data_IF_517675091048
#
_entry.id   IF_517675091048
#
_cell.length_a   1.000
_cell.length_b   1.000
_cell.length_c   1.000
_cell.angle_alpha   90.00
_cell.angle_beta   90.00
_cell.angle_gamma   90.00
#
_symmetry.space_group_name_H-M   'P 1'
#
loop_
_entity.id
_entity.type
_entity.pdbx_description
1 polymer ?
#
# COMPACT_ATOMS: atom_id res chain seq x y z
N UNK A 1 14.87 -1.93 -13.04
CA UNK A 1 14.20 -1.71 -13.83
C UNK A 1 15.32 -0.43 -14.62
N UNK A 2 15.50 0.36 -14.23
CA UNK A 2 16.25 1.30 -14.86
C UNK A 2 17.66 0.54 -15.52
N UNK A 3 18.13 -0.30 -14.70
CA UNK A 3 19.74 -1.00 -14.45
C UNK A 3 19.49 -2.26 -15.91
N UNK A 4 18.00 -2.47 -16.17
CA UNK A 4 17.27 -3.41 -17.98
C UNK A 4 17.13 -1.88 -18.81
N UNK A 5 17.04 -0.61 -18.63
CA UNK A 5 16.91 0.17 -19.35
C UNK A 5 18.25 1.36 -19.78
N UNK A 6 19.18 1.02 -19.15
CA UNK A 6 20.47 2.13 -19.16
C UNK A 6 21.14 1.64 -20.46
N UNK A 7 21.53 0.29 -20.95
CA UNK A 7 22.11 -0.21 -21.91
C UNK A 7 21.29 0.54 -23.11
N UNK A 8 20.26 1.32 -23.22
CA UNK A 8 19.80 1.71 -24.53
C UNK A 8 20.44 3.03 -24.85
N UNK A 9 20.85 3.64 -25.78
CA UNK A 9 20.57 4.87 -26.08
C UNK A 9 19.42 5.51 -26.02
N UNK A 10 19.17 6.68 -25.39
CA UNK A 10 18.14 7.59 -24.83
C UNK A 10 17.69 8.78 -25.43
N UNK A 11 18.89 9.48 -25.95
CA UNK A 11 18.90 10.49 -26.65
C UNK A 11 18.11 10.73 -28.22
N UNK A 12 17.04 11.66 -27.74
CA UNK A 12 16.39 12.16 -28.64
C UNK A 12 15.10 10.93 -28.90
N UNK A 13 15.33 10.00 -27.83
CA UNK A 13 13.91 9.11 -27.84
C UNK A 13 12.86 9.41 -27.27
N UNK A 14 11.57 9.49 -27.50
CA UNK A 14 10.48 9.20 -26.96
C UNK A 14 10.36 8.18 -25.89
N UNK A 15 9.87 8.27 -24.26
CA UNK A 15 9.23 7.56 -23.61
C UNK A 15 7.95 7.92 -22.99
N UNK A 16 6.90 7.18 -23.00
CA UNK A 16 5.75 7.28 -22.32
C UNK A 16 5.42 6.22 -21.25
N UNK A 17 5.62 6.90 -20.23
CA UNK A 17 5.09 6.34 -18.64
C UNK A 17 3.67 6.36 -18.34
N UNK A 18 2.80 4.90 -18.54
CA UNK A 18 1.62 4.69 -18.03
C UNK A 18 2.29 4.95 -16.55
N UNK A 19 1.41 5.54 -15.70
CA UNK A 19 1.25 5.31 -14.19
C UNK A 19 -0.09 5.88 -13.57
N UNK A 20 -0.14 5.87 -12.25
CA UNK A 20 -1.18 6.52 -11.44
C UNK A 20 -1.03 8.02 -11.60
N UNK A 21 -2.04 8.73 -11.25
CA UNK A 21 -1.82 10.32 -11.19
C UNK A 21 -1.08 11.03 -10.44
N UNK A 22 -0.62 10.36 -9.32
CA UNK A 22 0.64 10.41 -9.01
C UNK A 22 1.37 9.32 -8.31
N UNK A 23 2.81 9.76 -8.08
CA UNK A 23 3.63 8.64 -7.69
C UNK A 23 5.31 9.31 -7.73
N UNK A 24 6.30 7.74 -7.70
CA UNK A 24 7.92 8.22 -8.05
C UNK A 24 8.23 9.07 -9.34
N UNK A 25 8.43 10.07 -9.89
CA UNK A 25 9.14 10.60 -10.48
C UNK A 25 10.93 9.72 -11.33
N UNK A 26 11.17 9.35 -10.23
CA UNK A 26 12.71 8.96 -10.08
C UNK A 26 12.76 8.42 -11.98
N UNK A 27 12.02 7.40 -12.28
CA UNK A 27 12.75 6.91 -13.84
C UNK A 27 12.42 7.77 -14.66
N UNK A 28 11.48 8.41 -14.48
CA UNK A 28 11.23 9.53 -15.84
C UNK A 28 12.35 10.50 -15.80
N UNK A 29 12.52 11.38 -14.48
CA UNK A 29 13.91 11.51 -14.05
C UNK A 29 15.08 11.47 -15.15
N UNK A 30 15.17 10.11 -14.45
CA UNK A 30 16.39 9.15 -15.07
C UNK A 30 16.74 9.17 -16.39
N UNK A 31 14.91 8.99 -17.04
CA UNK A 31 15.28 8.99 -18.73
C UNK A 31 15.32 10.18 -19.14
N UNK A 32 14.85 11.23 -18.92
CA UNK A 32 15.16 12.95 -19.26
C UNK A 32 16.78 13.10 -19.04
N UNK A 33 17.35 12.68 -17.84
CA UNK A 33 19.34 12.71 -17.59
C UNK A 33 19.45 12.01 -18.30
N UNK A 34 18.98 10.87 -19.07
CA UNK A 34 19.78 10.31 -20.15
C UNK A 34 19.80 10.80 -21.75
N UNK A 35 18.74 12.00 -21.63
CA UNK A 35 18.57 12.43 -22.84
C UNK A 35 17.32 12.00 -23.82
N UNK A 36 15.86 11.36 -23.10
CA UNK A 36 14.72 11.32 -23.73
C UNK A 36 13.76 12.08 -23.65
N UNK A 37 12.72 12.39 -24.10
CA UNK A 37 11.63 13.10 -23.78
C UNK A 37 10.81 12.33 -23.27
N UNK A 38 10.44 12.67 -22.36
CA UNK A 38 9.46 11.60 -21.29
C UNK A 38 7.82 11.94 -21.14
N UNK A 39 7.28 11.82 -21.87
CA UNK A 39 5.63 12.09 -21.69
C UNK A 39 4.76 10.79 -20.50
N UNK A 40 3.85 11.32 -19.73
CA UNK A 40 3.02 10.66 -18.94
C UNK A 40 1.65 10.54 -19.14
N UNK A 41 1.35 9.55 -18.86
CA UNK A 41 -0.20 8.99 -19.13
C UNK A 41 -0.76 8.59 -17.29
N UNK A 42 -1.78 9.41 -17.06
CA UNK A 42 -2.14 9.04 -15.78
C UNK A 42 -3.59 8.23 -16.71
N UNK A 43 -3.03 6.84 -15.80
CA UNK A 43 -4.06 5.91 -16.80
C UNK A 43 -4.99 5.37 -14.95
N UNK A 44 -4.48 5.87 -14.30
CA UNK A 44 -5.49 5.36 -13.17
C UNK A 44 -5.39 6.48 -11.49
N UNK A 45 -6.71 6.73 -10.77
CA UNK A 45 -6.20 7.72 -9.64
C UNK A 45 -7.11 7.05 -8.45
N UNK A 46 -5.76 6.62 -7.61
CA UNK A 46 -6.17 6.30 -6.18
C UNK A 46 -6.85 7.22 -5.02
N UNK A 47 -8.29 6.82 -4.86
CA UNK A 47 -9.40 7.28 -3.91
C UNK A 47 -9.07 6.58 -2.69
N UNK A 48 -10.29 6.94 -1.75
CA UNK A 48 -10.92 6.38 -0.75
C UNK A 48 -11.66 5.49 -1.25
N UNK A 49 -11.99 4.04 -0.88
CA UNK A 49 -13.03 3.10 -0.87
C UNK A 49 -14.22 3.80 -0.96
N UNK A 50 -15.50 3.75 -0.83
CA UNK A 50 -16.99 3.71 -1.04
C UNK A 50 -17.42 2.23 -0.24
N UNK A 51 -17.88 2.30 1.22
CA UNK A 51 -18.14 1.28 1.46
C UNK A 51 -19.81 1.32 1.18
N UNK A 52 -20.31 0.15 1.11
CA UNK A 52 -21.44 -0.09 1.02
C UNK A 52 -22.00 -0.21 2.61
N UNK A 53 -23.18 -1.03 2.23
CA UNK A 53 -23.69 -2.29 4.25
C UNK A 53 -22.85 -3.71 4.21
N UNK A 54 -22.46 -3.92 3.13
CA UNK A 54 -21.87 -5.53 3.22
C UNK A 54 -20.10 -5.22 3.98
N UNK A 55 -19.82 -3.71 3.51
CA UNK A 55 -18.27 -3.37 3.84
C UNK A 55 -18.29 -2.88 5.42
N UNK A 56 -19.54 -2.26 5.98
CA UNK A 56 -19.45 -2.02 7.52
C UNK A 56 -20.40 -2.73 8.44
N UNK A 57 -20.95 -3.98 7.67
CA UNK A 57 -20.95 -5.20 8.40
C UNK A 57 -19.30 -5.86 8.34
N UNK A 58 -18.85 -6.26 7.73
CA UNK A 58 -17.60 -6.95 8.11
C UNK A 58 -17.08 -6.15 8.79
N UNK A 59 -16.89 -4.71 8.58
CA UNK A 59 -16.11 -3.70 9.88
C UNK A 59 -16.26 -4.01 11.36
N UNK A 60 -18.07 -4.16 11.34
CA UNK A 60 -18.14 -4.26 12.58
C UNK A 60 -17.68 -6.19 12.97
N UNK A 61 -17.82 -6.81 12.21
CA UNK A 61 -17.62 -8.63 12.70
C UNK A 61 -16.52 -8.05 13.22
N UNK A 62 -15.60 -7.60 12.26
CA UNK A 62 -13.63 -7.13 12.69
C UNK A 62 -13.42 -7.15 13.77
N UNK A 63 -14.17 -5.92 14.47
CA UNK A 63 -14.39 -4.77 15.63
C UNK A 63 -14.50 -6.09 16.53
N UNK A 64 -16.05 -6.88 16.59
CA UNK A 64 -16.84 -7.31 17.84
C UNK A 64 -15.42 -8.44 17.90
N UNK A 65 -14.97 -9.36 16.79
CA UNK A 65 -14.02 -10.28 17.09
C UNK A 65 -12.82 -10.02 16.75
N UNK A 66 -12.17 -8.99 17.80
CA UNK A 66 -10.34 -8.49 16.74
C UNK A 66 -9.24 -9.71 16.65
N UNK A 67 -9.54 -10.96 17.69
CA UNK A 67 -8.77 -12.20 17.47
C UNK A 67 -9.24 -13.18 16.54
N UNK A 68 -9.88 -12.74 16.19
CA UNK A 68 -10.79 -13.76 15.27
C UNK A 68 -10.44 -13.83 13.85
N UNK A 69 -10.00 -12.18 13.72
CA UNK A 69 -9.38 -11.42 12.19
C UNK A 69 -7.95 -10.74 12.60
N UNK A 70 -7.27 -10.84 11.52
CA UNK A 70 -6.06 -9.99 10.88
C UNK A 70 -5.80 -8.92 10.08
N UNK A 71 -5.26 -7.55 10.10
CA UNK A 71 -5.52 -7.01 9.23
C UNK A 71 -4.24 -6.67 8.40
N UNK A 72 -4.57 -6.87 7.54
CA UNK A 72 -2.96 -7.02 6.06
C UNK A 72 -3.22 -4.79 5.42
N UNK A 73 -2.14 -4.91 6.12
CA UNK A 73 -2.04 -3.50 5.24
C UNK A 73 -0.79 -3.53 4.05
N UNK A 74 -0.90 -3.63 2.83
CA UNK A 74 0.27 -3.57 2.00
C UNK A 74 0.63 -1.78 1.54
N UNK A 75 -0.47 -0.60 2.25
CA UNK A 75 -0.40 0.63 1.87
C UNK A 75 -0.47 1.75 3.03
N UNK A 76 0.31 2.41 3.22
CA UNK A 76 -0.04 3.31 4.38
C UNK A 76 -0.97 4.22 4.00
N UNK A 77 -1.48 4.19 2.91
CA UNK A 77 -2.75 4.88 2.43
C UNK A 77 -3.84 4.27 2.85
N UNK A 78 -3.70 3.25 2.18
CA UNK A 78 -4.62 2.32 3.18
C UNK A 78 -5.39 2.38 4.71
N UNK A 79 -4.59 2.46 5.61
CA UNK A 79 -4.18 2.54 6.75
C UNK A 79 -4.84 4.21 7.14
N UNK A 80 -4.66 5.12 6.34
CA UNK A 80 -4.86 6.67 5.95
C UNK A 80 -6.56 6.64 5.87
N UNK A 81 -6.78 6.04 4.84
CA UNK A 81 -8.46 5.79 4.30
C UNK A 81 -9.14 4.74 5.40
N UNK A 82 -9.06 3.89 6.21
CA UNK A 82 -9.77 3.45 7.15
C UNK A 82 -9.71 4.21 7.76
N UNK A 83 -8.81 4.99 8.69
CA UNK A 83 -8.85 5.70 9.57
C UNK A 83 -9.33 7.40 9.55
N UNK A 84 -9.97 7.60 7.84
CA UNK A 84 -11.10 8.52 7.85
C UNK A 84 -12.40 8.01 8.05
N UNK A 85 -12.65 6.58 7.35
CA UNK A 85 -13.31 6.14 7.03
C UNK A 85 -14.40 5.84 7.97
N UNK A 86 -13.46 5.22 9.22
CA UNK A 86 -13.69 4.36 10.47
C UNK A 86 -13.15 5.21 11.44
N UNK A 87 -13.02 6.29 12.07
CA UNK A 87 -12.44 7.08 13.30
C UNK A 87 -11.99 5.93 14.89
N UNK A 88 -11.22 6.07 15.43
CA UNK A 88 -10.85 4.61 16.12
C UNK A 88 -11.62 5.07 17.63
N UNK A 89 -12.53 3.76 17.86
CA UNK A 89 -12.27 3.89 19.12
C UNK A 89 -11.71 2.51 19.66
N UNK A 90 -11.29 1.48 18.73
CA UNK A 90 -11.03 0.23 19.62
C UNK A 90 -9.78 -0.56 18.42
N UNK A 91 -9.28 -0.33 18.04
CA UNK A 91 -8.11 -1.00 17.31
C UNK A 91 -7.28 -1.68 18.47
N UNK A 92 -6.99 -0.93 19.40
CA UNK A 92 -5.67 -1.58 20.44
C UNK A 92 -5.97 -3.26 20.43
N UNK A 93 -7.01 -3.89 20.35
CA UNK A 93 -7.16 -5.32 20.25
C UNK A 93 -7.01 -6.26 18.99
N UNK A 94 -6.67 -5.01 17.96
CA UNK A 94 -6.88 -5.48 16.56
C UNK A 94 -4.96 -5.35 16.11
N UNK A 95 -5.01 -6.86 15.47
CA UNK A 95 -3.54 -7.23 14.97
C UNK A 95 -3.36 -6.93 13.67
N UNK A 96 -2.38 -6.29 13.25
CA UNK A 96 -1.44 -5.75 12.10
C UNK A 96 -0.59 -6.80 11.47
N UNK A 97 -0.51 -7.17 10.08
CA UNK A 97 0.76 -7.45 9.61
C UNK A 97 0.85 -6.48 8.42
N UNK A 98 1.80 -6.01 8.41
CA UNK A 98 2.52 -4.68 7.45
C UNK A 98 3.44 -5.14 6.72
N UNK A 99 3.27 -4.74 5.26
CA UNK A 99 4.32 -5.30 4.67
C UNK A 99 5.58 -4.95 4.44
N UNK A 100 6.24 -3.69 5.10
CA UNK A 100 7.11 -2.49 5.45
C UNK A 100 6.58 -1.69 6.89
N UNK A 101 8.20 -1.32 6.94
CA UNK A 101 8.48 -0.02 7.71
C UNK A 101 7.66 0.82 7.81
N UNK A 102 7.29 1.84 7.56
CA UNK A 102 6.36 2.97 7.05
C UNK A 102 5.24 2.48 7.02
N UNK A 103 4.45 1.37 6.76
CA UNK A 103 3.07 0.92 6.94
C UNK A 103 2.99 0.64 8.51
N UNK A 104 3.59 -0.07 9.03
CA UNK A 104 3.41 -0.13 10.40
C UNK A 104 3.74 0.69 11.46
N UNK A 105 4.30 1.70 11.28
CA UNK A 105 4.58 3.03 11.60
C UNK A 105 2.77 3.93 11.29
N UNK A 106 2.52 4.14 10.32
CA UNK A 106 1.03 4.49 10.19
C UNK A 106 0.04 3.60 10.61
N UNK A 107 0.17 2.40 10.98
CA UNK A 107 -0.78 1.49 11.37
C UNK A 107 -0.80 1.71 13.34
N UNK A 108 0.50 1.82 13.60
CA UNK A 108 0.48 2.49 15.12
C UNK A 108 0.05 3.89 15.51
N UNK A 109 0.34 4.49 14.32
CA UNK A 109 0.16 5.85 14.54
C UNK A 109 -1.31 5.96 14.65
N UNK A 110 -2.37 5.07 14.00
CA UNK A 110 -3.83 5.02 13.60
C UNK A 110 -4.20 4.34 14.84
N UNK A 111 -3.21 4.15 15.81
CA UNK A 111 -3.87 3.25 17.20
C UNK A 111 -3.95 1.59 17.20
N UNK A 112 -3.35 1.03 15.98
CA UNK A 112 -3.32 -0.53 16.19
C UNK A 112 -2.56 -0.90 17.34
N UNK A 113 -3.10 -1.91 18.19
CA UNK A 113 -2.12 -2.63 19.34
C UNK A 113 -1.00 -3.80 19.45
N UNK A 114 -1.30 -4.29 18.17
CA UNK A 114 -0.25 -5.40 16.99
C UNK A 114 -0.32 -4.99 16.66
N UNK A 115 1.15 -5.07 16.04
CA UNK A 115 1.65 -4.60 14.20
C UNK A 115 3.21 -5.06 14.22
N UNK A 116 3.05 -6.35 13.35
CA UNK A 116 4.24 -7.04 12.90
C UNK A 116 4.28 -6.70 12.11
N UNK A 117 5.81 -7.04 11.58
CA UNK A 117 5.72 -6.67 10.21
C UNK A 117 6.22 -8.32 9.39
N UNK A 118 5.68 -8.25 7.70
CA UNK A 118 5.56 -9.07 7.46
C UNK A 118 6.44 -8.72 5.45
N UNK A 119 7.07 -9.80 5.42
CA UNK A 119 7.17 -9.91 3.84
C UNK A 119 6.41 -9.76 2.63
N UNK A 120 6.40 -8.66 1.53
CA UNK A 120 5.73 -8.65 0.50
C UNK A 120 5.13 -9.78 -0.41
N UNK A 121 5.60 -11.37 0.50
CA UNK A 121 4.96 -12.45 -0.51
C UNK A 121 4.00 -12.88 0.11
N UNK A 122 3.16 -13.82 -0.58
CA UNK A 122 1.80 -14.41 -0.40
C UNK A 122 2.65 -15.48 0.76
N UNK A 123 3.30 -15.94 0.32
CA UNK A 123 3.69 -17.39 1.23
C UNK A 123 4.04 -16.62 2.99
N UNK A 124 5.08 -15.62 3.16
CA UNK A 124 5.19 -15.21 4.12
C UNK A 124 3.85 -14.66 4.91
N UNK A 125 2.73 -14.00 4.01
CA UNK A 125 1.99 -13.84 4.95
C UNK A 125 1.20 -15.19 5.77
N UNK A 126 0.88 -16.07 4.81
CA UNK A 126 0.14 -17.41 5.22
C UNK A 126 1.11 -17.79 6.11
N UNK A 127 2.57 -17.65 6.05
CA UNK A 127 3.04 -18.39 7.42
C UNK A 127 2.77 -17.77 8.67
N UNK A 128 2.74 -16.22 8.56
CA UNK A 128 2.77 -15.50 9.43
C UNK A 128 1.12 -15.63 10.05
N UNK A 129 -0.01 -15.94 9.56
CA UNK A 129 -1.23 -16.20 10.28
C UNK A 129 -1.24 -17.37 10.97
N UNK A 130 -0.50 -18.39 9.97
CA UNK A 130 -0.42 -20.09 10.41
C UNK A 130 0.81 -20.01 11.95
N UNK A 131 1.45 -18.85 12.32
CA UNK A 131 2.23 -19.26 13.46
C UNK A 131 1.63 -18.44 14.48
N UNK A 132 -0.09 -18.22 14.32
CA UNK A 132 -0.68 -17.28 15.10
C UNK A 132 -1.81 -17.82 15.89
N UNK A 133 -2.34 -18.99 14.93
CA UNK A 133 -3.87 -19.79 15.63
C UNK A 133 -3.18 -20.70 16.70
#
# INVERSE_FOLDING_TARGET
LWALLCARDWRGRSALVVRGEAGRDWLAETLRAAGAEVAFVAAYRRVAPRWGAAERALYAAALAAPRACVWLFSSSEAVRHLATLAPPPAWQAARVLATHPRIAEAARAAGFGQVDLVEPRPQAVAQALQAAA
#
